data_IF_401955774507
#
_entry.id   IF_401955774507
#
_cell.length_a   1.000
_cell.length_b   1.000
_cell.length_c   1.000
_cell.angle_alpha   90.00
_cell.angle_beta   90.00
_cell.angle_gamma   90.00
#
_symmetry.space_group_name_H-M   'P 1'
#
loop_
_entity.id
_entity.type
_entity.pdbx_description
1 polymer ?
2 non-polymer ?
3 water ?
#
# COMPACT_ATOMS: atom_id res chain seq x y z
N UNK A 5 -1.56 -27.00 -20.35
CA UNK A 5 -0.86 -26.31 -19.23
C UNK A 5 -1.84 -25.33 -18.57
N UNK A 6 -1.85 -25.32 -17.22
CA UNK A 6 -2.60 -24.32 -16.48
C UNK A 6 -2.06 -22.91 -16.79
N UNK A 7 -0.76 -22.81 -17.13
CA UNK A 7 -0.12 -21.55 -17.47
C UNK A 7 -0.76 -20.98 -18.74
N UNK A 8 -0.69 -21.73 -19.85
CA UNK A 8 -1.34 -21.33 -21.10
C UNK A 8 -2.80 -20.96 -20.89
N UNK A 9 -3.49 -21.77 -20.09
CA UNK A 9 -4.87 -21.53 -19.73
C UNK A 9 -5.00 -20.18 -19.01
N UNK A 10 -4.08 -19.91 -18.06
CA UNK A 10 -4.17 -18.68 -17.29
C UNK A 10 -3.85 -17.44 -18.13
N UNK A 11 -2.84 -17.55 -19.00
CA UNK A 11 -2.54 -16.49 -19.97
C UNK A 11 -3.79 -16.09 -20.73
N UNK A 12 -4.51 -17.10 -21.24
CA UNK A 12 -5.69 -16.89 -22.07
C UNK A 12 -6.76 -16.15 -21.27
N UNK A 13 -6.90 -16.49 -19.97
CA UNK A 13 -7.84 -15.83 -19.07
C UNK A 13 -7.50 -14.34 -18.90
N UNK A 14 -6.21 -14.06 -18.69
CA UNK A 14 -5.75 -12.68 -18.50
C UNK A 14 -6.01 -11.84 -19.75
N UNK A 15 -5.83 -12.43 -20.93
CA UNK A 15 -6.03 -11.72 -22.19
C UNK A 15 -7.47 -11.21 -22.30
N UNK A 16 -8.42 -11.97 -21.72
CA UNK A 16 -9.82 -11.62 -21.75
C UNK A 16 -10.08 -10.30 -21.00
N UNK A 17 -9.22 -9.90 -20.05
CA UNK A 17 -9.51 -8.72 -19.24
C UNK A 17 -8.57 -7.52 -19.48
N UNK A 18 -7.47 -7.69 -20.23
CA UNK A 18 -6.47 -6.64 -20.36
C UNK A 18 -6.73 -5.88 -21.66
N UNK A 19 -6.04 -4.75 -21.86
CA UNK A 19 -6.09 -4.04 -23.11
C UNK A 19 -5.40 -4.88 -24.18
N UNK A 20 -5.83 -4.79 -25.46
CA UNK A 20 -5.07 -5.41 -26.55
C UNK A 20 -3.79 -4.63 -26.81
N UNK A 21 -2.79 -5.33 -27.36
CA UNK A 21 -1.62 -4.65 -27.89
C UNK A 21 -0.45 -4.73 -26.92
N UNK A 22 0.54 -3.87 -27.19
CA UNK A 22 1.87 -4.03 -26.69
C UNK A 22 2.47 -2.65 -26.47
N UNK A 23 2.67 -2.24 -25.20
CA UNK A 23 3.17 -0.91 -24.90
C UNK A 23 4.64 -0.68 -25.27
N UNK A 24 5.36 -1.75 -25.65
CA UNK A 24 6.73 -1.60 -26.14
C UNK A 24 6.70 -0.84 -27.46
N UNK A 25 5.54 -0.88 -28.12
CA UNK A 25 5.27 -0.09 -29.30
C UNK A 25 5.40 1.42 -29.04
N UNK A 26 5.11 1.96 -27.82
CA UNK A 26 5.09 3.40 -27.61
C UNK A 26 6.01 3.88 -26.49
N UNK A 27 6.72 2.95 -25.80
CA UNK A 27 7.63 3.26 -24.72
C UNK A 27 9.10 2.96 -25.10
N UNK A 28 10.04 3.78 -24.58
CA UNK A 28 11.48 3.59 -24.71
C UNK A 28 12.14 3.52 -23.32
N UNK A 29 13.33 2.91 -23.26
CA UNK A 29 14.26 3.13 -22.15
C UNK A 29 13.65 2.64 -20.82
N UNK A 30 13.16 1.40 -20.83
CA UNK A 30 12.79 0.69 -19.60
C UNK A 30 13.98 0.60 -18.67
N UNK A 31 13.85 1.11 -17.44
CA UNK A 31 14.89 1.06 -16.42
C UNK A 31 14.21 0.61 -15.13
N UNK A 32 14.80 -0.43 -14.51
CA UNK A 32 14.23 -1.02 -13.32
C UNK A 32 14.50 -0.05 -12.17
N UNK A 33 13.44 0.29 -11.40
CA UNK A 33 13.54 1.18 -10.27
C UNK A 33 13.09 0.50 -8.98
N UNK A 34 12.54 -0.71 -9.02
CA UNK A 34 12.26 -1.45 -7.78
C UNK A 34 11.58 -2.79 -8.04
N UNK A 35 11.21 -3.49 -6.95
CA UNK A 35 10.56 -4.79 -7.02
C UNK A 35 9.68 -4.97 -5.80
N UNK A 36 8.47 -5.50 -6.01
CA UNK A 36 7.63 -6.00 -4.94
C UNK A 36 7.67 -7.54 -4.87
N UNK A 37 6.69 -8.11 -4.17
CA UNK A 37 6.53 -9.55 -4.02
C UNK A 37 5.99 -10.19 -5.30
N UNK A 38 5.24 -9.41 -6.12
CA UNK A 38 4.56 -9.93 -7.31
C UNK A 38 5.29 -9.58 -8.62
N UNK A 39 6.32 -8.71 -8.59
CA UNK A 39 7.06 -8.39 -9.80
C UNK A 39 7.92 -7.15 -9.64
N UNK A 40 8.38 -6.61 -10.78
CA UNK A 40 9.32 -5.51 -10.81
C UNK A 40 8.61 -4.25 -11.33
N UNK A 41 9.25 -3.09 -11.11
CA UNK A 41 8.72 -1.80 -11.52
C UNK A 41 9.82 -1.15 -12.33
N UNK A 42 9.50 -0.76 -13.58
CA UNK A 42 10.42 -0.06 -14.46
C UNK A 42 9.86 1.34 -14.70
N UNK A 43 10.75 2.32 -14.90
CA UNK A 43 10.32 3.58 -15.45
C UNK A 43 10.46 3.41 -16.97
N UNK A 44 9.63 4.08 -17.75
CA UNK A 44 9.72 4.07 -19.21
C UNK A 44 9.41 5.47 -19.72
N UNK A 45 9.93 5.81 -20.91
CA UNK A 45 9.66 7.09 -21.56
C UNK A 45 8.62 6.85 -22.64
N UNK A 46 7.55 7.64 -22.65
CA UNK A 46 6.62 7.67 -23.77
C UNK A 46 7.36 8.37 -24.93
N UNK A 47 7.62 7.67 -26.03
CA UNK A 47 8.43 8.22 -27.12
C UNK A 47 7.87 9.54 -27.68
N UNK A 48 6.56 9.61 -27.99
CA UNK A 48 5.95 10.77 -28.67
C UNK A 48 6.12 12.05 -27.85
N UNK A 49 6.06 11.94 -26.52
CA UNK A 49 5.89 13.09 -25.64
C UNK A 49 7.12 13.37 -24.77
N UNK A 50 7.93 12.33 -24.49
CA UNK A 50 8.99 12.38 -23.48
C UNK A 50 8.43 12.31 -22.05
N UNK A 51 7.14 11.94 -21.91
CA UNK A 51 6.53 11.78 -20.60
C UNK A 51 7.07 10.50 -19.99
N UNK A 52 7.19 10.44 -18.66
CA UNK A 52 7.62 9.22 -17.99
C UNK A 52 6.38 8.51 -17.44
N UNK A 53 6.42 7.16 -17.46
CA UNK A 53 5.39 6.32 -16.87
C UNK A 53 6.10 5.21 -16.12
N UNK A 54 5.34 4.52 -15.25
CA UNK A 54 5.82 3.39 -14.49
C UNK A 54 5.14 2.16 -15.09
N UNK A 55 5.87 1.07 -15.20
CA UNK A 55 5.35 -0.18 -15.72
C UNK A 55 5.66 -1.26 -14.69
N UNK A 56 4.59 -1.86 -14.13
CA UNK A 56 4.76 -2.98 -13.23
C UNK A 56 4.65 -4.25 -14.07
N UNK A 57 5.62 -5.15 -13.93
CA UNK A 57 5.72 -6.38 -14.75
C UNK A 57 5.71 -7.58 -13.81
N UNK A 58 4.65 -8.40 -13.92
CA UNK A 58 4.38 -9.50 -13.01
C UNK A 58 4.34 -10.81 -13.80
N UNK A 59 5.34 -11.70 -13.57
CA UNK A 59 5.42 -12.99 -14.26
C UNK A 59 4.32 -13.94 -13.77
N UNK A 60 3.53 -14.49 -14.71
CA UNK A 60 2.39 -15.34 -14.39
C UNK A 60 2.83 -16.64 -13.69
N UNK A 61 4.08 -17.07 -13.90
CA UNK A 61 4.61 -18.33 -13.36
C UNK A 61 5.23 -18.15 -11.97
N UNK A 62 5.30 -16.92 -11.43
CA UNK A 62 6.07 -16.66 -10.23
C UNK A 62 5.19 -16.09 -9.12
N UNK A 63 3.87 -16.34 -9.18
CA UNK A 63 2.93 -15.86 -8.17
C UNK A 63 2.61 -16.98 -7.20
N UNK A 64 2.42 -16.64 -5.91
CA UNK A 64 1.91 -17.55 -4.89
C UNK A 64 0.46 -17.93 -5.22
N UNK A 65 -0.38 -16.93 -5.53
CA UNK A 65 -1.76 -17.13 -5.94
C UNK A 65 -2.00 -16.29 -7.19
N UNK A 66 -1.93 -16.91 -8.38
CA UNK A 66 -1.84 -16.14 -9.62
C UNK A 66 -3.20 -15.46 -9.89
N UNK A 67 -4.31 -15.98 -9.31
CA UNK A 67 -5.64 -15.36 -9.47
C UNK A 67 -5.67 -13.96 -8.86
N UNK A 68 -4.74 -13.63 -7.92
CA UNK A 68 -4.70 -12.30 -7.32
C UNK A 68 -4.29 -11.23 -8.36
N UNK A 69 -3.64 -11.63 -9.47
CA UNK A 69 -3.26 -10.69 -10.53
C UNK A 69 -4.46 -9.91 -11.06
N UNK A 70 -5.67 -10.50 -11.00
CA UNK A 70 -6.89 -9.85 -11.44
C UNK A 70 -7.19 -8.56 -10.66
N UNK A 71 -6.69 -8.46 -9.40
CA UNK A 71 -6.91 -7.30 -8.54
C UNK A 71 -6.43 -6.00 -9.16
N UNK A 72 -5.26 -6.04 -9.80
CA UNK A 72 -4.76 -4.91 -10.56
C UNK A 72 -5.82 -4.38 -11.56
N UNK A 73 -6.46 -5.26 -12.35
CA UNK A 73 -7.38 -4.75 -13.37
C UNK A 73 -8.77 -4.40 -12.76
N UNK A 74 -9.21 -5.05 -11.67
CA UNK A 74 -10.36 -4.59 -10.88
C UNK A 74 -10.15 -3.15 -10.35
N UNK A 75 -9.04 -2.85 -9.67
CA UNK A 75 -8.81 -1.49 -9.17
C UNK A 75 -8.73 -0.50 -10.34
N UNK A 76 -8.02 -0.87 -11.41
CA UNK A 76 -7.83 0.01 -12.55
C UNK A 76 -9.19 0.42 -13.13
N UNK A 77 -10.07 -0.56 -13.33
CA UNK A 77 -11.36 -0.33 -13.98
C UNK A 77 -12.31 0.46 -13.08
N UNK A 78 -12.20 0.34 -11.74
CA UNK A 78 -13.35 0.63 -10.86
C UNK A 78 -13.08 1.68 -9.76
N UNK A 79 -11.85 1.81 -9.21
CA UNK A 79 -11.62 2.47 -7.91
C UNK A 79 -10.50 3.50 -7.95
N UNK A 80 -10.33 4.16 -9.11
CA UNK A 80 -9.46 5.33 -9.32
C UNK A 80 -9.95 6.51 -8.46
N UNK A 81 -9.02 7.37 -7.97
CA UNK A 81 -9.17 8.38 -6.89
C UNK A 81 -7.86 9.15 -6.79
N UNK A 82 -7.88 10.35 -6.19
CA UNK A 82 -6.72 11.24 -6.17
C UNK A 82 -5.62 10.84 -5.19
N UNK A 83 -5.90 9.91 -4.24
CA UNK A 83 -4.89 9.38 -3.32
C UNK A 83 -4.61 7.91 -3.68
N UNK A 84 -5.00 7.51 -4.89
CA UNK A 84 -4.66 6.22 -5.49
C UNK A 84 -3.89 6.49 -6.79
N UNK A 85 -2.77 5.75 -6.96
CA UNK A 85 -1.97 5.76 -8.17
C UNK A 85 -2.86 5.54 -9.39
N UNK A 86 -2.76 6.41 -10.41
CA UNK A 86 -3.51 6.24 -11.65
C UNK A 86 -2.92 5.08 -12.43
N UNK A 87 -3.82 4.18 -12.85
CA UNK A 87 -3.49 3.03 -13.67
C UNK A 87 -4.07 3.31 -15.06
N UNK A 88 -3.25 3.34 -16.11
CA UNK A 88 -3.67 3.76 -17.44
C UNK A 88 -4.13 2.56 -18.27
N UNK A 89 -3.31 1.48 -18.32
CA UNK A 89 -3.62 0.34 -19.17
C UNK A 89 -2.96 -0.91 -18.58
N UNK A 90 -3.48 -2.07 -18.98
CA UNK A 90 -2.93 -3.37 -18.61
C UNK A 90 -2.81 -4.19 -19.89
N UNK A 91 -1.77 -5.02 -19.98
CA UNK A 91 -1.47 -5.78 -21.19
C UNK A 91 -0.93 -7.14 -20.76
N UNK A 92 -1.10 -8.15 -21.63
CA UNK A 92 -0.37 -9.40 -21.52
C UNK A 92 0.82 -9.30 -22.48
N UNK A 93 2.04 -9.36 -21.93
CA UNK A 93 3.26 -9.30 -22.72
C UNK A 93 4.05 -10.58 -22.45
N UNK A 94 4.03 -11.48 -23.43
CA UNK A 94 4.57 -12.81 -23.27
C UNK A 94 3.94 -13.48 -22.06
N UNK A 95 4.77 -13.80 -21.05
CA UNK A 95 4.31 -14.51 -19.86
C UNK A 95 4.09 -13.56 -18.70
N UNK A 96 3.99 -12.25 -18.97
CA UNK A 96 3.86 -11.25 -17.89
C UNK A 96 2.62 -10.41 -18.09
N UNK A 97 2.01 -10.01 -16.95
CA UNK A 97 1.07 -8.90 -16.90
C UNK A 97 1.88 -7.63 -16.69
N UNK A 98 1.65 -6.65 -17.60
CA UNK A 98 2.20 -5.31 -17.47
C UNK A 98 1.06 -4.34 -17.19
N UNK A 99 1.29 -3.50 -16.17
CA UNK A 99 0.39 -2.42 -15.79
C UNK A 99 1.18 -1.14 -15.94
N UNK A 100 0.68 -0.27 -16.85
CA UNK A 100 1.25 1.02 -17.12
C UNK A 100 0.52 2.03 -16.24
N UNK A 101 1.29 2.74 -15.44
CA UNK A 101 0.70 3.61 -14.44
C UNK A 101 1.51 4.89 -14.35
N UNK A 102 0.91 5.84 -13.66
CA UNK A 102 1.53 7.08 -13.25
C UNK A 102 2.91 6.76 -12.66
N UNK A 103 3.92 7.58 -13.00
CA UNK A 103 5.21 7.55 -12.31
C UNK A 103 5.20 8.51 -11.11
N UNK A 104 5.36 7.98 -9.90
CA UNK A 104 5.38 8.73 -8.65
C UNK A 104 6.86 8.99 -8.33
N UNK A 105 7.36 10.15 -8.79
CA UNK A 105 8.78 10.43 -8.87
C UNK A 105 9.36 10.70 -7.49
N UNK A 106 8.51 11.04 -6.49
CA UNK A 106 8.93 11.19 -5.11
C UNK A 106 9.32 9.85 -4.46
N UNK A 107 8.99 8.72 -5.11
CA UNK A 107 9.41 7.41 -4.62
C UNK A 107 8.51 6.91 -3.47
N UNK A 108 8.98 5.89 -2.75
CA UNK A 108 8.22 5.18 -1.74
C UNK A 108 8.55 5.77 -0.37
N UNK A 109 7.56 5.66 0.54
CA UNK A 109 7.72 6.14 1.91
C UNK A 109 8.79 5.34 2.63
N UNK A 110 9.07 4.11 2.18
CA UNK A 110 10.07 3.23 2.78
C UNK A 110 11.43 3.91 2.84
N UNK A 111 11.84 4.59 1.76
CA UNK A 111 13.17 5.18 1.72
C UNK A 111 13.25 6.24 2.81
N UNK A 112 12.14 6.97 3.02
CA UNK A 112 12.09 8.09 3.96
C UNK A 112 12.15 7.54 5.39
N UNK A 113 11.35 6.51 5.72
CA UNK A 113 11.31 6.00 7.09
C UNK A 113 12.62 5.30 7.42
N UNK A 114 13.34 4.81 6.40
CA UNK A 114 14.64 4.16 6.59
C UNK A 114 15.75 5.15 6.95
N UNK A 115 15.74 6.37 6.35
CA UNK A 115 16.91 7.23 6.30
C UNK A 115 16.71 8.56 7.01
N UNK A 116 15.51 8.83 7.53
CA UNK A 116 15.06 10.17 7.89
C UNK A 116 14.25 10.05 9.19
N UNK A 117 13.96 11.18 9.86
CA UNK A 117 13.05 11.20 11.01
C UNK A 117 11.90 12.15 10.72
N UNK A 118 10.72 11.60 10.39
CA UNK A 118 9.56 12.43 10.10
C UNK A 118 9.11 13.14 11.39
N UNK A 119 8.71 14.39 11.28
CA UNK A 119 8.03 15.08 12.37
C UNK A 119 6.53 14.80 12.26
N UNK A 120 5.76 15.30 13.24
CA UNK A 120 4.35 14.95 13.39
C UNK A 120 3.49 15.61 12.33
N UNK A 121 3.88 16.80 11.87
CA UNK A 121 3.22 17.47 10.74
C UNK A 121 3.25 16.57 9.48
N UNK A 122 4.39 15.90 9.28
CA UNK A 122 4.66 15.05 8.12
C UNK A 122 3.90 13.73 8.28
N UNK A 123 3.95 13.14 9.48
CA UNK A 123 3.27 11.91 9.81
C UNK A 123 1.76 12.11 9.62
N UNK A 124 1.24 13.25 10.10
CA UNK A 124 -0.17 13.57 10.03
C UNK A 124 -0.61 13.73 8.58
N UNK A 125 0.23 14.39 7.75
CA UNK A 125 -0.05 14.56 6.33
C UNK A 125 -0.18 13.18 5.66
N UNK A 126 0.73 12.23 5.95
CA UNK A 126 0.69 10.92 5.31
C UNK A 126 -0.57 10.18 5.73
N UNK A 127 -0.84 10.20 7.04
CA UNK A 127 -1.95 9.47 7.64
C UNK A 127 -3.27 10.00 7.11
N UNK A 128 -3.37 11.31 6.95
CA UNK A 128 -4.59 11.92 6.43
C UNK A 128 -4.86 11.44 5.01
N UNK A 129 -3.82 11.47 4.17
CA UNK A 129 -3.91 11.11 2.77
C UNK A 129 -4.31 9.63 2.63
N UNK A 130 -3.67 8.75 3.40
CA UNK A 130 -3.96 7.32 3.37
C UNK A 130 -5.40 7.09 3.84
N UNK A 131 -5.81 7.78 4.90
CA UNK A 131 -7.14 7.63 5.46
C UNK A 131 -8.23 8.11 4.51
N UNK A 132 -7.95 9.15 3.73
CA UNK A 132 -8.88 9.60 2.70
C UNK A 132 -9.06 8.49 1.66
N UNK A 133 -7.94 7.93 1.18
CA UNK A 133 -7.98 6.81 0.25
C UNK A 133 -8.77 5.65 0.84
N UNK A 134 -8.46 5.25 2.08
CA UNK A 134 -9.10 4.09 2.70
C UNK A 134 -10.59 4.34 2.98
N UNK A 135 -11.00 5.56 3.36
CA UNK A 135 -12.42 5.79 3.63
C UNK A 135 -13.24 5.51 2.36
N UNK A 136 -12.72 5.93 1.21
CA UNK A 136 -13.42 5.77 -0.05
C UNK A 136 -13.41 4.29 -0.48
N UNK A 137 -12.26 3.63 -0.33
CA UNK A 137 -12.16 2.21 -0.69
C UNK A 137 -13.06 1.37 0.20
N UNK A 138 -12.94 1.56 1.52
CA UNK A 138 -13.70 0.79 2.49
C UNK A 138 -15.21 1.00 2.29
N UNK A 139 -15.64 2.20 1.88
CA UNK A 139 -17.06 2.48 1.69
C UNK A 139 -17.58 1.64 0.53
N UNK A 140 -16.69 1.25 -0.39
CA UNK A 140 -17.01 0.39 -1.52
C UNK A 140 -16.69 -1.09 -1.24
N UNK A 141 -16.32 -1.44 -0.01
CA UNK A 141 -16.03 -2.83 0.30
C UNK A 141 -14.64 -3.29 -0.15
N UNK A 142 -13.77 -2.38 -0.61
CA UNK A 142 -12.41 -2.74 -1.02
C UNK A 142 -11.51 -2.67 0.21
N UNK A 143 -10.81 -3.79 0.47
CA UNK A 143 -9.77 -3.91 1.49
C UNK A 143 -8.42 -4.05 0.79
N UNK A 144 -7.45 -3.19 1.16
CA UNK A 144 -6.15 -3.16 0.49
C UNK A 144 -5.32 -4.40 0.86
N UNK A 145 -5.25 -4.65 2.19
CA UNK A 145 -4.61 -5.79 2.83
C UNK A 145 -3.08 -5.79 2.72
N UNK A 146 -2.44 -4.77 2.13
CA UNK A 146 -0.99 -4.69 2.25
C UNK A 146 -0.49 -3.27 2.57
N UNK A 147 -1.13 -2.59 3.54
CA UNK A 147 -0.70 -1.26 3.95
C UNK A 147 0.62 -1.40 4.72
N UNK A 148 1.60 -0.61 4.28
CA UNK A 148 2.95 -0.52 4.84
C UNK A 148 3.68 0.57 4.05
N UNK A 149 4.84 1.04 4.53
CA UNK A 149 5.49 2.19 3.89
C UNK A 149 5.73 1.94 2.41
N UNK A 150 6.06 0.72 2.00
CA UNK A 150 6.36 0.42 0.59
C UNK A 150 5.16 0.66 -0.33
N UNK A 151 3.94 0.53 0.22
CA UNK A 151 2.70 0.73 -0.51
C UNK A 151 2.31 2.20 -0.65
N UNK A 152 3.07 3.13 -0.04
CA UNK A 152 2.78 4.54 -0.13
C UNK A 152 3.81 5.21 -1.04
N UNK A 153 3.33 5.86 -2.11
CA UNK A 153 4.18 6.60 -3.04
C UNK A 153 3.91 8.09 -2.97
N UNK A 154 4.91 8.87 -3.39
CA UNK A 154 4.88 10.33 -3.35
C UNK A 154 5.13 10.92 -4.75
N UNK A 155 4.37 11.97 -5.09
CA UNK A 155 4.68 12.82 -6.21
C UNK A 155 5.90 13.68 -5.84
N UNK A 156 6.53 14.29 -6.86
CA UNK A 156 7.67 15.17 -6.65
C UNK A 156 7.32 16.29 -5.66
N UNK A 157 6.07 16.77 -5.69
CA UNK A 157 5.60 17.90 -4.89
C UNK A 157 4.90 17.41 -3.61
N UNK A 158 5.09 16.12 -3.26
CA UNK A 158 4.85 15.63 -1.91
C UNK A 158 3.42 15.14 -1.65
N UNK A 159 2.63 14.94 -2.71
CA UNK A 159 1.31 14.33 -2.59
C UNK A 159 1.45 12.81 -2.44
N UNK A 160 0.55 12.20 -1.66
CA UNK A 160 0.66 10.84 -1.19
C UNK A 160 -0.38 9.98 -1.90
N UNK A 161 0.04 8.81 -2.40
CA UNK A 161 -0.89 7.92 -3.10
C UNK A 161 -0.65 6.47 -2.66
N UNK A 162 -1.74 5.72 -2.52
CA UNK A 162 -1.72 4.29 -2.25
C UNK A 162 -1.41 3.56 -3.55
N UNK A 163 -0.61 2.50 -3.43
CA UNK A 163 -0.15 1.66 -4.52
C UNK A 163 -0.18 0.21 -4.04
N UNK A 164 0.24 -0.76 -4.89
CA UNK A 164 0.36 -2.18 -4.57
C UNK A 164 -0.94 -2.79 -4.07
N UNK A 165 -1.97 -2.78 -4.95
CA UNK A 165 -3.27 -3.38 -4.73
C UNK A 165 -3.34 -4.86 -5.11
N UNK A 166 -2.17 -5.46 -5.38
CA UNK A 166 -2.09 -6.86 -5.77
C UNK A 166 -2.81 -7.81 -4.82
N UNK A 167 -2.96 -7.45 -3.53
CA UNK A 167 -3.45 -8.38 -2.52
C UNK A 167 -4.82 -7.94 -2.02
N UNK A 168 -5.41 -6.94 -2.69
CA UNK A 168 -6.72 -6.45 -2.26
C UNK A 168 -7.84 -7.52 -2.44
N UNK A 169 -8.98 -7.26 -1.76
CA UNK A 169 -10.16 -8.11 -1.85
C UNK A 169 -11.38 -7.23 -1.67
N UNK A 170 -12.56 -7.79 -1.98
CA UNK A 170 -13.84 -7.11 -1.89
C UNK A 170 -14.74 -7.82 -0.88
N UNK A 171 -15.46 -7.07 -0.04
CA UNK A 171 -16.56 -7.57 0.79
C UNK A 171 -17.86 -6.90 0.31
N UNK A 172 -19.01 -7.50 0.69
CA UNK A 172 -20.33 -7.09 0.23
C UNK A 172 -21.37 -7.73 1.13
N UNK A 173 -22.64 -7.33 0.98
CA UNK A 173 -23.73 -8.00 1.68
C UNK A 173 -23.56 -9.52 1.56
N UNK A 174 -23.25 -10.03 0.34
CA UNK A 174 -23.25 -11.47 0.08
C UNK A 174 -21.95 -12.11 0.54
N UNK A 175 -20.87 -11.32 0.66
CA UNK A 175 -19.61 -11.82 1.20
C UNK A 175 -19.11 -10.80 2.20
N UNK A 176 -19.65 -10.79 3.43
CA UNK A 176 -19.37 -9.70 4.35
C UNK A 176 -17.94 -9.71 4.92
N UNK A 177 -17.24 -10.85 4.89
CA UNK A 177 -15.91 -10.97 5.47
C UNK A 177 -15.00 -11.75 4.52
N UNK A 178 -13.68 -11.54 4.64
CA UNK A 178 -12.66 -12.34 3.97
C UNK A 178 -12.04 -13.28 5.00
N UNK A 179 -11.29 -14.30 4.54
CA UNK A 179 -10.64 -15.24 5.45
C UNK A 179 -9.18 -15.51 5.08
N UNK A 180 -8.73 -15.08 3.87
CA UNK A 180 -7.40 -15.44 3.38
C UNK A 180 -6.27 -14.85 4.22
N UNK A 181 -5.19 -15.63 4.34
CA UNK A 181 -3.99 -15.17 5.02
C UNK A 181 -3.15 -14.35 4.05
N UNK A 182 -3.31 -13.02 4.08
CA UNK A 182 -2.73 -12.15 3.04
C UNK A 182 -2.12 -10.92 3.73
N UNK A 183 -0.95 -10.49 3.25
CA UNK A 183 -0.34 -9.26 3.70
C UNK A 183 1.16 -9.46 3.82
N UNK A 184 1.76 -8.67 4.71
CA UNK A 184 3.17 -8.76 5.02
C UNK A 184 3.26 -8.97 6.52
N UNK A 185 3.91 -10.08 6.95
CA UNK A 185 3.77 -10.59 8.32
C UNK A 185 3.71 -9.49 9.38
N UNK A 186 4.69 -8.56 9.36
CA UNK A 186 4.90 -7.63 10.48
C UNK A 186 3.74 -6.64 10.54
N UNK A 187 2.99 -6.47 9.43
CA UNK A 187 1.92 -5.47 9.35
C UNK A 187 0.53 -6.12 9.48
N UNK A 188 0.46 -7.46 9.56
CA UNK A 188 -0.81 -8.18 9.53
C UNK A 188 -1.59 -7.98 10.84
N UNK A 189 -2.93 -7.77 10.72
CA UNK A 189 -3.83 -7.57 11.85
C UNK A 189 -3.91 -8.87 12.67
N UNK A 190 -4.05 -8.81 14.00
CA UNK A 190 -4.06 -10.04 14.80
C UNK A 190 -5.25 -10.94 14.45
N UNK A 191 -6.47 -10.41 14.20
CA UNK A 191 -7.62 -11.23 13.82
C UNK A 191 -7.33 -12.00 12.51
N UNK A 192 -6.56 -11.38 11.61
CA UNK A 192 -6.20 -12.00 10.34
C UNK A 192 -5.19 -13.15 10.54
N UNK A 193 -4.16 -12.92 11.36
CA UNK A 193 -3.20 -13.98 11.72
C UNK A 193 -3.92 -15.13 12.43
N UNK A 194 -4.96 -14.79 13.25
CA UNK A 194 -5.77 -15.75 13.99
C UNK A 194 -6.75 -16.53 13.10
N UNK A 195 -6.92 -16.12 11.82
CA UNK A 195 -7.82 -16.75 10.84
C UNK A 195 -9.30 -16.56 11.25
N UNK A 196 -9.61 -15.43 11.87
CA UNK A 196 -10.97 -14.94 12.02
C UNK A 196 -11.40 -14.33 10.68
N UNK A 197 -12.66 -14.50 10.25
CA UNK A 197 -13.14 -13.77 9.11
C UNK A 197 -12.98 -12.29 9.48
N UNK A 198 -12.57 -11.45 8.52
CA UNK A 198 -12.20 -10.07 8.78
C UNK A 198 -12.73 -9.15 7.68
N UNK A 199 -12.66 -7.85 7.98
CA UNK A 199 -13.05 -6.82 7.05
C UNK A 199 -12.01 -5.72 6.89
N UNK A 200 -12.44 -4.51 6.47
CA UNK A 200 -11.55 -3.39 6.24
C UNK A 200 -10.78 -2.95 7.48
N UNK A 201 -11.27 -3.31 8.68
CA UNK A 201 -10.59 -2.98 9.93
C UNK A 201 -9.11 -3.38 9.85
N UNK A 202 -8.75 -4.48 9.15
CA UNK A 202 -7.35 -4.95 9.11
C UNK A 202 -6.41 -3.87 8.55
N UNK A 203 -6.90 -3.04 7.62
CA UNK A 203 -6.12 -1.98 6.99
C UNK A 203 -5.75 -0.90 8.02
N UNK A 204 -6.68 -0.63 8.96
CA UNK A 204 -6.47 0.37 10.02
C UNK A 204 -5.37 -0.11 10.97
N UNK A 205 -5.35 -1.42 11.32
CA UNK A 205 -4.26 -2.01 12.11
C UNK A 205 -2.93 -1.84 11.36
N UNK A 206 -2.90 -2.22 10.07
CA UNK A 206 -1.68 -2.15 9.28
C UNK A 206 -1.18 -0.69 9.23
N UNK A 207 -2.08 0.29 9.13
CA UNK A 207 -1.74 1.71 9.15
C UNK A 207 -1.09 2.09 10.49
N UNK A 208 -1.63 1.56 11.61
CA UNK A 208 -1.03 1.74 12.92
C UNK A 208 0.42 1.25 12.92
N UNK A 209 0.68 0.09 12.31
CA UNK A 209 2.05 -0.41 12.21
C UNK A 209 2.90 0.52 11.35
N UNK A 210 2.28 1.15 10.33
CA UNK A 210 3.03 2.06 9.48
C UNK A 210 3.37 3.32 10.28
N UNK A 211 2.51 3.74 11.21
CA UNK A 211 2.81 4.88 12.09
C UNK A 211 4.05 4.55 12.92
N UNK A 212 4.14 3.32 13.44
CA UNK A 212 5.32 2.82 14.14
C UNK A 212 6.53 2.88 13.21
N UNK A 213 6.40 2.42 11.95
CA UNK A 213 7.51 2.59 11.02
C UNK A 213 7.96 4.05 11.00
N UNK A 214 7.00 4.98 10.87
CA UNK A 214 7.31 6.39 10.68
C UNK A 214 7.95 7.02 11.93
N UNK A 215 7.65 6.49 13.13
CA UNK A 215 8.19 7.00 14.39
C UNK A 215 9.49 6.27 14.74
N UNK A 216 9.49 4.92 14.73
CA UNK A 216 10.61 4.08 15.16
C UNK A 216 11.56 3.66 14.03
N UNK A 217 11.19 3.83 12.73
CA UNK A 217 12.03 3.45 11.60
C UNK A 217 11.91 1.98 11.20
N UNK A 218 11.17 1.16 11.97
CA UNK A 218 10.88 -0.22 11.57
C UNK A 218 9.60 -0.68 12.28
N UNK A 219 8.91 -1.73 11.76
CA UNK A 219 7.73 -2.25 12.42
C UNK A 219 8.16 -3.08 13.63
N UNK A 220 7.25 -3.34 14.60
CA UNK A 220 7.56 -4.21 15.72
C UNK A 220 8.04 -5.58 15.23
N UNK A 221 8.96 -6.17 16.00
CA UNK A 221 9.40 -7.56 15.90
C UNK A 221 10.12 -7.79 14.58
N UNK A 222 10.65 -6.71 13.97
CA UNK A 222 11.26 -6.78 12.65
C UNK A 222 12.53 -7.62 12.65
N UNK A 223 13.12 -7.80 13.85
CA UNK A 223 14.29 -8.64 14.09
C UNK A 223 13.93 -10.14 14.11
N UNK A 224 12.66 -10.47 14.39
CA UNK A 224 12.21 -11.85 14.44
C UNK A 224 11.94 -12.35 13.03
N UNK A 225 12.16 -13.66 12.75
CA UNK A 225 11.72 -14.24 11.48
C UNK A 225 10.18 -14.11 11.40
N UNK A 226 9.59 -14.00 10.18
CA UNK A 226 8.18 -13.63 10.02
C UNK A 226 7.16 -14.53 10.73
N UNK A 227 7.26 -15.87 10.56
CA UNK A 227 6.36 -16.85 11.17
C UNK A 227 6.32 -16.65 12.68
N UNK A 228 7.48 -16.30 13.28
CA UNK A 228 7.61 -16.07 14.71
C UNK A 228 6.98 -14.73 15.12
N UNK A 229 7.18 -13.68 14.29
CA UNK A 229 6.60 -12.35 14.55
C UNK A 229 5.07 -12.38 14.57
N UNK A 230 4.46 -13.18 13.67
CA UNK A 230 3.01 -13.32 13.55
C UNK A 230 2.45 -13.93 14.86
N UNK A 231 3.12 -15.00 15.34
CA UNK A 231 2.83 -15.58 16.64
C UNK A 231 2.79 -14.49 17.70
N UNK A 232 3.79 -13.61 17.70
CA UNK A 232 3.88 -12.56 18.72
C UNK A 232 2.72 -11.59 18.59
N UNK A 233 2.40 -11.19 17.34
CA UNK A 233 1.31 -10.24 17.08
C UNK A 233 -0.01 -10.83 17.59
N UNK A 234 -0.23 -12.11 17.27
CA UNK A 234 -1.45 -12.85 17.63
C UNK A 234 -1.59 -12.89 19.15
N UNK A 235 -0.49 -13.24 19.87
CA UNK A 235 -0.56 -13.58 21.30
C UNK A 235 -0.42 -12.36 22.21
N UNK A 236 0.38 -11.36 21.83
CA UNK A 236 0.73 -10.29 22.77
C UNK A 236 -0.28 -9.14 22.69
N UNK A 237 -0.19 -8.27 23.70
CA UNK A 237 -0.91 -7.01 23.67
C UNK A 237 -0.37 -6.15 22.53
N UNK A 238 -1.12 -5.11 22.13
CA UNK A 238 -0.71 -4.26 21.01
C UNK A 238 0.73 -3.82 21.20
N UNK A 239 1.54 -3.73 20.11
CA UNK A 239 2.95 -3.35 20.22
C UNK A 239 3.08 -1.88 20.65
N UNK A 240 4.20 -1.57 21.32
CA UNK A 240 4.45 -0.25 21.89
C UNK A 240 5.57 0.41 21.08
N UNK A 241 5.48 1.74 20.92
CA UNK A 241 6.55 2.50 20.31
C UNK A 241 7.84 2.30 21.11
N UNK A 242 8.98 2.00 20.46
CA UNK A 242 10.31 2.05 21.06
C UNK A 242 10.55 3.47 21.64
N UNK A 243 10.00 4.51 21.00
CA UNK A 243 10.26 5.91 21.36
C UNK A 243 8.99 6.65 21.78
N UNK A 244 8.24 6.02 22.70
CA UNK A 244 7.02 6.58 23.26
C UNK A 244 7.23 8.03 23.67
N UNK A 245 8.40 8.29 24.27
CA UNK A 245 8.70 9.57 24.92
C UNK A 245 8.87 10.69 23.92
N UNK A 246 8.90 10.35 22.60
CA UNK A 246 9.15 11.31 21.54
C UNK A 246 7.87 11.74 20.83
N UNK A 247 6.69 11.17 21.18
CA UNK A 247 5.47 11.47 20.43
C UNK A 247 4.52 12.31 21.28
N UNK A 248 3.79 13.24 20.65
CA UNK A 248 2.81 14.08 21.33
C UNK A 248 1.73 13.19 21.93
N UNK A 249 1.01 13.64 22.97
CA UNK A 249 -0.14 12.88 23.45
C UNK A 249 -1.18 12.70 22.35
N UNK A 250 -1.36 13.70 21.48
CA UNK A 250 -2.25 13.69 20.31
C UNK A 250 -1.97 12.48 19.39
N UNK A 251 -0.67 12.24 19.07
CA UNK A 251 -0.27 11.14 18.19
C UNK A 251 -0.49 9.81 18.90
N UNK A 252 -0.12 9.74 20.19
CA UNK A 252 -0.35 8.53 20.98
C UNK A 252 -1.86 8.19 21.04
N UNK A 253 -2.71 9.20 21.24
CA UNK A 253 -4.16 9.04 21.31
C UNK A 253 -4.69 8.46 20.01
N UNK A 254 -4.18 9.02 18.89
CA UNK A 254 -4.46 8.57 17.52
C UNK A 254 -4.04 7.12 17.37
N UNK A 255 -2.79 6.79 17.68
CA UNK A 255 -2.30 5.45 17.51
C UNK A 255 -3.12 4.44 18.29
N UNK A 256 -3.63 4.84 19.47
CA UNK A 256 -4.35 3.93 20.36
C UNK A 256 -5.69 3.55 19.74
N UNK A 257 -6.22 4.37 18.83
CA UNK A 257 -7.44 4.07 18.08
C UNK A 257 -7.15 3.09 16.92
N UNK A 258 -5.88 2.93 16.50
CA UNK A 258 -5.48 2.11 15.35
C UNK A 258 -5.14 0.71 15.83
N UNK A 259 -4.26 0.60 16.85
CA UNK A 259 -3.71 -0.67 17.30
C UNK A 259 -4.59 -1.25 18.41
N UNK A 260 -5.89 -1.46 18.10
CA UNK A 260 -6.87 -2.12 18.96
C UNK A 260 -6.99 -3.59 18.51
N UNK A 261 -6.73 -4.56 19.42
CA UNK A 261 -6.79 -5.98 19.07
C UNK A 261 -8.18 -6.36 18.56
N UNK A 262 -9.22 -5.88 19.25
CA UNK A 262 -10.60 -6.19 18.92
C UNK A 262 -11.05 -5.32 17.75
N UNK A 263 -11.27 -5.90 16.55
CA UNK A 263 -11.65 -5.13 15.37
C UNK A 263 -12.92 -4.30 15.51
N UNK A 264 -13.87 -4.76 16.36
CA UNK A 264 -15.12 -4.05 16.61
C UNK A 264 -14.90 -2.75 17.39
N UNK A 265 -13.76 -2.61 18.12
CA UNK A 265 -13.46 -1.43 18.92
C UNK A 265 -12.43 -0.52 18.21
N UNK A 266 -11.81 -1.01 17.11
CA UNK A 266 -10.85 -0.25 16.33
C UNK A 266 -11.61 0.87 15.62
N UNK A 267 -11.05 2.09 15.56
CA UNK A 267 -11.63 3.17 14.78
C UNK A 267 -11.68 2.80 13.29
N UNK A 268 -12.68 3.32 12.57
CA UNK A 268 -12.79 3.19 11.13
C UNK A 268 -12.07 4.37 10.49
N UNK A 269 -11.76 4.23 9.21
CA UNK A 269 -11.17 5.31 8.44
C UNK A 269 -11.99 6.60 8.59
N UNK A 270 -13.31 6.51 8.37
CA UNK A 270 -14.20 7.66 8.40
C UNK A 270 -14.17 8.34 9.78
N UNK A 271 -14.14 7.57 10.89
CA UNK A 271 -13.97 8.15 12.22
C UNK A 271 -12.60 8.82 12.37
N UNK A 272 -11.54 8.14 11.90
CA UNK A 272 -10.18 8.64 12.04
C UNK A 272 -9.96 9.95 11.28
N UNK A 273 -10.70 10.19 10.19
CA UNK A 273 -10.58 11.45 9.47
C UNK A 273 -10.90 12.67 10.33
N UNK A 274 -11.63 12.50 11.46
CA UNK A 274 -12.07 13.62 12.30
C UNK A 274 -11.15 13.75 13.52
N UNK A 275 -10.19 12.83 13.69
CA UNK A 275 -9.35 12.80 14.88
C UNK A 275 -8.53 14.10 14.92
N UNK A 276 -8.34 14.70 16.12
CA UNK A 276 -7.56 15.92 16.25
C UNK A 276 -6.10 15.83 15.79
N UNK A 277 -5.43 14.68 15.95
CA UNK A 277 -4.07 14.52 15.45
C UNK A 277 -3.91 14.97 14.00
N UNK A 278 -4.92 14.73 13.15
CA UNK A 278 -4.81 15.06 11.73
C UNK A 278 -4.92 16.56 11.48
N UNK A 279 -5.36 17.37 12.45
CA UNK A 279 -5.34 18.83 12.30
C UNK A 279 -3.89 19.35 12.14
N UNK A 280 -2.90 18.60 12.68
CA UNK A 280 -1.47 18.84 12.57
C UNK A 280 -0.95 18.65 11.13
N UNK A 281 -1.70 17.95 10.28
CA UNK A 281 -1.24 17.56 8.95
C UNK A 281 -0.74 18.79 8.19
N UNK A 282 0.48 18.74 7.68
CA UNK A 282 1.02 19.76 6.81
C UNK A 282 0.53 19.59 5.39
N UNK A 283 0.76 20.59 4.51
CA UNK A 283 0.45 20.44 3.10
C UNK A 283 1.46 19.52 2.46
N UNK A 284 1.23 19.08 1.20
CA UNK A 284 2.19 18.24 0.48
C UNK A 284 3.62 18.76 0.52
N UNK A 285 3.78 20.08 0.35
CA UNK A 285 5.10 20.71 0.40
C UNK A 285 5.90 20.26 1.63
N UNK A 286 5.21 19.95 2.75
CA UNK A 286 5.88 19.67 4.01
C UNK A 286 6.68 18.36 3.92
N UNK A 287 6.29 17.47 2.99
CA UNK A 287 6.88 16.13 2.77
C UNK A 287 8.13 16.19 1.89
N UNK A 288 8.16 17.11 0.92
CA UNK A 288 9.17 17.22 -0.13
C UNK A 288 10.61 17.16 0.40
N UNK A 289 10.98 17.89 1.48
CA UNK A 289 12.34 17.84 2.05
C UNK A 289 12.83 16.46 2.52
N UNK A 290 11.92 15.52 2.79
CA UNK A 290 12.27 14.17 3.23
C UNK A 290 12.84 13.31 2.08
N UNK A 291 12.47 13.61 0.83
CA UNK A 291 12.81 12.78 -0.33
C UNK A 291 14.33 12.82 -0.58
N UNK A 292 14.87 11.68 -1.06
CA UNK A 292 16.29 11.47 -1.30
C UNK A 292 16.88 12.63 -2.09
N UNK A 293 16.22 13.10 -3.16
CA UNK A 293 16.75 14.18 -4.02
C UNK A 293 16.78 15.56 -3.35
N UNK A 294 16.18 15.70 -2.15
CA UNK A 294 16.10 17.00 -1.48
C UNK A 294 16.90 17.01 -0.17
N UNK A 295 16.92 15.90 0.56
CA UNK A 295 17.53 15.87 1.88
C UNK A 295 19.03 16.19 1.81
N UNK A 296 19.73 15.73 0.76
CA UNK A 296 21.15 15.99 0.61
C UNK A 296 21.37 17.44 0.13
N UNK A 297 20.59 17.91 -0.84
CA UNK A 297 20.67 19.28 -1.33
C UNK A 297 20.94 20.24 -0.18
X LIG B 1 9.16 3.94 -7.28
X LIG B 1 5.06 4.01 -9.38
X LIG B 1 6.92 4.99 -8.98
X LIG B 1 3.78 3.76 -9.82
X LIG B 1 3.23 2.56 -9.54
X LIG B 1 3.95 1.59 -8.83
X LIG B 1 3.30 0.33 -8.52
X LIG B 1 5.81 3.09 -8.65
X LIG B 1 10.21 3.52 -6.39
X LIG B 1 8.16 3.15 -7.63
X LIG B 1 8.21 1.93 -7.38
X LIG B 1 7.02 3.72 -8.39
X LIG B 1 5.74 5.18 -9.58
X LIG B 1 2.80 -0.68 -8.31
X LIG B 1 5.23 1.85 -8.35
X LIG B 1 9.19 4.74 -7.59
X LIG B 1 7.59 5.65 -8.97
X LIG B 1 3.30 4.41 -10.30
X LIG B 1 2.36 2.38 -9.83
X LIG B 1 9.82 3.19 -5.57
X LIG B 1 10.79 4.27 -6.19
X LIG B 1 10.73 2.82 -6.81
X LIG B 1 5.71 1.20 -7.86
#
# INVERSE_FOLDING_TARGET
>A
GPLGSSHEQFRAALQAVVDPGDPRSYLDNFIKIGEGSTGIVCIATVRSSGKLVAVKKMDLRKQQRRELLFNEVVIMRDYQHENVVEMYNSYLVGDELWVVMEFLEGGALTDIVTHTRMNEEQIAAVCLAVLQALSVLHAQGVIHRDIKSDSILLTHDGRVKLSDFGFCAQVSKEVPRRKSLVGTPYWMAPELISRLPYGPEVDIWSLGIMVIEMVDGEPPYFNEPPLKAMKMIRDNLPPRLKNLHKVSPSLKGFLDRLLVRDPAQRATAAELLKHPFLAKAGPPASIVPLMRQNRTR
>B hetero
1 M4X N1 N3 C4 C5 C6 C7 C8 C10 C1 C2 O1 C3 N2 N4 C9 H4 H5 H6 H7 H1 H2 H3 H8
#
